data_IF_365033743542
#
_entry.id   IF_365033743542
#
_cell.length_a   1.000
_cell.length_b   1.000
_cell.length_c   1.000
_cell.angle_alpha   90.00
_cell.angle_beta   90.00
_cell.angle_gamma   90.00
#
_symmetry.space_group_name_H-M   'P 1'
#
loop_
_entity.id
_entity.type
_entity.pdbx_description
1 polymer ?
#
# COMPACT_ATOMS: atom_id res chain seq x y z
N UNK A 1 -16.65 -27.50 5.16
CA UNK A 1 -17.50 -27.76 4.84
C UNK A 1 -17.64 -28.96 3.34
N UNK A 2 -17.53 -28.07 2.28
CA UNK A 2 -17.35 -28.58 1.14
C UNK A 2 -15.68 -29.54 0.65
N UNK A 3 -14.83 -28.89 1.75
CA UNK A 3 -13.84 -29.95 1.48
C UNK A 3 -13.27 -31.18 2.16
N UNK A 4 -14.21 -31.20 3.10
CA UNK A 4 -14.49 -32.45 3.74
C UNK A 4 -15.25 -33.56 2.65
N UNK A 5 -16.07 -32.96 2.21
CA UNK A 5 -16.73 -33.67 0.93
C UNK A 5 -16.14 -34.20 -0.13
N UNK A 6 -14.93 -33.45 -0.53
CA UNK A 6 -13.97 -33.64 -1.62
C UNK A 6 -13.29 -34.24 -1.47
N UNK A 7 -12.87 -34.63 -0.18
CA UNK A 7 -11.80 -35.66 0.44
C UNK A 7 -12.47 -36.76 0.64
N UNK A 8 -14.09 -36.65 1.05
CA UNK A 8 -14.48 -38.14 1.26
C UNK A 8 -14.61 -38.96 -0.50
N UNK A 9 -15.44 -37.90 -1.31
CA UNK A 9 -14.98 -38.15 -3.01
C UNK A 9 -13.73 -39.22 -3.04
N UNK A 10 -12.79 -38.51 -3.08
CA UNK A 10 -11.38 -38.38 -4.14
C UNK A 10 -10.95 -39.71 -2.78
N UNK A 11 -10.80 -39.98 -1.77
CA UNK A 11 -10.22 -40.70 -0.48
C UNK A 11 -11.15 -40.90 0.34
N UNK A 12 -11.97 -41.75 -0.26
CA UNK A 12 -13.27 -42.45 0.85
C UNK A 12 -12.68 -42.99 2.23
N UNK A 13 -11.35 -43.76 1.71
CA UNK A 13 -10.96 -45.11 2.69
C UNK A 13 -9.86 -43.97 3.96
N UNK A 14 -9.99 -42.59 3.56
CA UNK A 14 -8.86 -41.95 4.25
C UNK A 14 -9.62 -41.87 5.93
N UNK A 15 -8.07 -42.00 6.80
CA UNK A 15 -8.20 -41.97 8.02
C UNK A 15 -8.58 -40.30 8.49
N UNK A 16 -8.03 -39.40 7.92
CA UNK A 16 -8.36 -38.34 8.25
C UNK A 16 -10.34 -37.36 7.91
N UNK A 17 -11.01 -38.70 7.41
CA UNK A 17 -12.41 -38.18 7.39
C UNK A 17 -12.65 -38.68 8.96
N UNK A 18 -12.38 -39.56 10.11
CA UNK A 18 -12.84 -39.92 10.91
C UNK A 18 -12.55 -38.98 12.05
N UNK A 19 -11.49 -38.05 11.67
CA UNK A 19 -10.98 -37.13 12.57
C UNK A 19 -10.63 -35.96 12.03
N UNK A 20 -11.68 -35.32 11.27
CA UNK A 20 -11.44 -34.59 9.71
C UNK A 20 -11.91 -33.14 11.02
N UNK A 21 -10.94 -32.06 11.37
CA UNK A 21 -10.95 -31.24 12.08
C UNK A 21 -11.51 -29.59 10.95
N UNK A 22 -11.96 -28.72 11.74
CA UNK A 22 -12.37 -27.63 11.02
C UNK A 22 -10.89 -26.67 10.28
N UNK A 23 -10.07 -26.59 11.09
CA UNK A 23 -8.64 -26.65 10.46
C UNK A 23 -7.99 -27.48 9.31
N UNK A 24 -8.09 -26.83 8.14
CA UNK A 24 -7.94 -26.80 6.49
C UNK A 24 -6.42 -27.32 6.50
N UNK A 25 -5.55 -26.68 7.46
CA UNK A 25 -4.12 -27.24 7.31
C UNK A 25 -3.75 -27.96 8.05
N UNK A 26 -4.53 -28.64 9.41
CA UNK A 26 -4.06 -30.01 10.26
C UNK A 26 -4.69 -30.78 8.93
N UNK A 27 -5.77 -30.92 8.27
CA UNK A 27 -6.25 -31.97 7.56
C UNK A 27 -5.45 -32.35 6.75
N UNK A 28 -4.68 -30.84 5.88
CA UNK A 28 -4.19 -31.79 4.34
C UNK A 28 -2.71 -31.68 4.95
N UNK A 29 -2.31 -31.91 6.10
CA UNK A 29 -0.80 -32.03 6.32
C UNK A 29 -1.38 -33.33 6.63
N UNK A 30 -2.60 -33.65 7.58
CA UNK A 30 -2.39 -35.36 8.26
C UNK A 30 -2.97 -36.56 6.62
N UNK A 31 -3.39 -35.65 5.57
CA UNK A 31 -3.90 -36.24 4.23
C UNK A 31 -2.47 -36.59 3.52
N UNK A 32 -1.52 -35.57 3.67
CA UNK A 32 0.17 -35.90 3.24
C UNK A 32 0.48 -37.35 4.27
N UNK A 33 0.48 -36.94 5.01
CA UNK A 33 1.38 -37.87 5.81
C UNK A 33 0.88 -38.99 5.82
N UNK A 34 -0.56 -39.41 5.64
CA UNK A 34 -1.24 -40.89 4.72
C UNK A 34 -1.22 -41.27 3.69
N UNK A 35 -0.88 -40.43 2.83
CA UNK A 35 -0.85 -40.69 1.26
C UNK A 35 0.59 -40.77 0.57
N UNK A 36 1.47 -39.83 1.49
CA UNK A 36 2.32 -38.90 0.21
C UNK A 36 1.99 -38.23 -0.31
N UNK A 37 0.78 -37.53 -0.81
CA UNK A 37 0.60 -36.77 -1.89
C UNK A 37 0.88 -35.60 -1.71
N UNK A 38 1.73 -34.82 -2.53
CA UNK A 38 1.96 -33.65 -2.35
C UNK A 38 0.26 -32.85 -3.26
N UNK A 39 0.07 -31.83 -2.49
CA UNK A 39 -0.62 -30.99 -2.96
C UNK A 39 -0.41 -29.85 -4.01
N UNK A 40 -1.18 -29.29 -4.74
CA UNK A 40 -1.10 -28.06 -5.22
C UNK A 40 -2.00 -27.30 -5.09
N UNK A 41 -1.71 -26.50 -4.07
CA UNK A 41 -3.00 -24.78 -4.32
C UNK A 41 -2.90 -23.99 -4.89
N UNK A 42 -3.69 -24.08 -5.84
CA UNK A 42 -3.67 -22.54 -6.93
C UNK A 42 -4.72 -21.64 -6.37
N UNK A 43 -3.98 -20.41 -6.50
CA UNK A 43 -4.94 -19.37 -5.55
C UNK A 43 -4.24 -18.33 -6.52
N UNK A 44 -5.43 -17.51 -6.66
CA UNK A 44 -5.47 -16.90 -7.94
C UNK A 44 -5.24 -15.20 -6.93
N UNK A 45 -4.66 -14.28 -7.62
CA UNK A 45 -3.80 -13.41 -7.05
C UNK A 45 -5.18 -12.03 -7.11
N UNK A 46 -6.31 -12.71 -7.28
CA UNK A 46 -8.09 -12.18 -8.07
C UNK A 46 -8.53 -12.13 -6.86
N UNK A 47 -8.05 -12.77 -5.72
CA UNK A 47 -9.20 -13.93 -5.16
C UNK A 47 -10.15 -13.02 -4.45
N UNK A 48 -11.88 -13.58 -5.10
CA UNK A 48 -12.91 -12.76 -5.37
C UNK A 48 -13.37 -12.25 -3.12
N UNK A 49 -12.43 -12.75 -2.61
CA UNK A 49 -12.54 -12.43 -1.38
C UNK A 49 -11.50 -11.19 -1.22
N UNK A 50 -10.59 -11.10 -1.62
CA UNK A 50 -9.85 -9.76 -1.41
C UNK A 50 -10.44 -8.79 -2.29
N UNK A 51 -10.87 -8.82 -3.44
CA UNK A 51 -11.09 -7.94 -4.68
C UNK A 51 -12.46 -7.17 -4.45
N UNK A 52 -13.32 -8.08 -3.79
CA UNK A 52 -15.28 -8.10 -3.63
C UNK A 52 -15.59 -7.16 -2.49
N UNK A 53 -16.26 -6.30 -2.50
CA UNK A 53 -17.10 -5.72 -1.22
C UNK A 53 -18.26 -6.04 -0.65
N UNK A 54 -18.48 -7.74 -0.86
CA UNK A 54 -19.42 -8.56 -0.74
C UNK A 54 -18.74 -9.27 1.35
N UNK A 55 -17.45 -9.23 0.94
CA UNK A 55 -17.06 -9.58 2.44
C UNK A 55 -16.90 -8.21 3.37
N UNK A 56 -16.88 -8.50 4.48
CA UNK A 56 -16.47 -7.76 6.28
C UNK A 56 -14.95 -8.01 5.69
N UNK A 57 -14.90 -6.53 6.69
CA UNK A 57 -13.28 -6.28 6.99
C UNK A 57 -12.83 -7.52 7.61
N UNK A 58 -13.38 -7.72 9.00
CA UNK A 58 -13.10 -9.10 9.59
C UNK A 58 -12.75 -10.34 8.65
N UNK A 59 -14.54 -10.48 7.73
CA UNK A 59 -13.80 -12.15 6.65
C UNK A 59 -12.52 -11.36 5.95
N UNK A 60 -11.67 -10.38 5.31
CA UNK A 60 -10.97 -10.36 4.58
C UNK A 60 -9.65 -10.66 5.74
N UNK A 61 -9.69 -10.25 6.70
CA UNK A 61 -8.35 -10.34 7.74
C UNK A 61 -8.27 -11.53 8.41
N UNK A 62 -9.53 -12.07 8.48
CA UNK A 62 -9.58 -14.20 8.80
C UNK A 62 -8.98 -14.79 7.33
N UNK A 63 -9.32 -14.18 6.27
CA UNK A 63 -8.58 -14.92 5.22
C UNK A 63 -7.28 -14.55 4.90
N UNK A 64 -6.57 -13.52 5.08
CA UNK A 64 -5.12 -13.19 4.99
C UNK A 64 -4.73 -13.81 6.41
N UNK A 65 -5.15 -14.09 7.78
CA UNK A 65 -4.32 -14.43 9.00
C UNK A 65 -4.23 -16.25 8.52
N UNK A 66 -5.37 -16.50 7.52
CA UNK A 66 -5.46 -18.45 7.18
C UNK A 66 -4.27 -18.84 6.40
N UNK A 67 -4.43 -17.62 5.51
CA UNK A 67 -2.96 -17.73 4.11
C UNK A 67 -1.73 -17.48 4.69
N UNK A 68 -1.86 -16.62 5.44
CA UNK A 68 -0.58 -17.02 6.02
C UNK A 68 -0.09 -17.57 7.39
N UNK A 69 -1.18 -18.24 7.66
CA UNK A 69 -1.51 -19.76 8.55
C UNK A 69 -0.84 -21.16 7.66
N UNK A 70 -1.14 -21.02 6.92
CA UNK A 70 -1.52 -21.64 5.42
C UNK A 70 -0.07 -21.90 4.55
N UNK A 71 0.41 -20.73 4.34
CA UNK A 71 1.83 -21.03 3.84
C UNK A 71 2.89 -19.93 4.31
N UNK A 72 4.12 -20.31 3.94
CA UNK A 72 5.25 -19.83 4.66
C UNK A 72 5.58 -18.93 3.22
N UNK A 73 5.48 -17.25 3.91
CA UNK A 73 6.61 -16.50 2.82
C UNK A 73 8.00 -16.85 2.25
N UNK A 74 7.98 -16.39 1.22
CA UNK A 74 9.81 -16.21 0.59
C UNK A 74 9.42 -15.18 0.26
N UNK A 75 10.75 -14.44 0.50
CA UNK A 75 10.63 -12.81 0.16
C UNK A 75 12.55 -12.95 -0.42
N UNK A 76 12.65 -11.73 -1.51
CA UNK A 76 14.05 -11.50 -1.70
C UNK A 76 14.94 -11.11 -0.47
N UNK A 77 14.96 -10.69 0.10
CA UNK A 77 15.46 -10.31 1.49
C UNK A 77 16.11 -11.35 2.03
N UNK A 78 15.77 -12.61 2.30
CA UNK A 78 16.41 -13.57 2.83
C UNK A 78 16.18 -15.21 2.91
N UNK A 79 15.79 -15.24 1.24
CA UNK A 79 15.62 -16.40 0.93
C UNK A 79 17.01 -16.80 0.11
N UNK A 80 17.58 -18.13 0.46
CA UNK A 80 18.39 -18.94 0.62
C UNK A 80 17.77 -20.44 -0.71
N UNK A 81 16.53 -20.81 -0.63
CA UNK A 81 16.33 -22.13 -1.18
C UNK A 81 15.44 -22.00 -2.31
N UNK A 82 14.45 -20.87 -2.86
CA UNK A 82 13.62 -20.43 -4.16
C UNK A 82 14.26 -19.39 -4.59
N UNK A 83 15.53 -18.65 -4.37
CA UNK A 83 15.33 -17.35 -5.03
C UNK A 83 15.73 -17.40 -6.62
N UNK A 84 16.25 -18.66 -7.10
CA UNK A 84 16.32 -19.25 -8.24
C UNK A 84 14.47 -19.04 -9.17
N UNK A 85 13.72 -18.77 -8.58
CA UNK A 85 12.12 -18.88 -8.65
C UNK A 85 11.49 -17.31 -8.72
N UNK A 86 12.41 -16.11 -8.57
CA UNK A 86 11.97 -14.73 -8.20
C UNK A 86 12.13 -14.23 -9.35
N UNK A 87 13.24 -14.88 -10.26
CA UNK A 87 13.77 -13.92 -11.75
C UNK A 87 14.37 -15.11 -12.70
N UNK A 88 14.49 -14.76 -14.01
CA UNK A 88 15.71 -15.67 -14.92
C UNK A 88 17.03 -15.49 -13.84
N UNK A 89 17.86 -16.97 -13.81
CA UNK A 89 19.42 -16.93 -13.77
C UNK A 89 19.97 -16.23 -15.42
N UNK A 90 21.61 -15.93 -14.63
CA UNK A 90 22.38 -16.00 -15.85
C UNK A 90 22.07 -16.97 -17.27
N UNK A 91 22.27 -17.99 -17.18
CA UNK A 91 22.15 -19.50 -17.83
C UNK A 91 20.89 -19.51 -18.43
N UNK A 92 19.88 -19.38 -17.79
CA UNK A 92 18.32 -19.15 -18.21
C UNK A 92 18.58 -17.99 -19.46
N UNK A 93 18.82 -16.71 -18.96
CA UNK A 93 18.89 -15.40 -20.23
C UNK A 93 19.63 -16.36 -21.16
N UNK A 94 20.96 -16.14 -20.84
CA UNK A 94 22.03 -16.78 -22.50
C UNK A 94 21.24 -17.61 -22.80
N UNK A 95 20.57 -19.16 -22.40
CA UNK A 95 19.53 -20.01 -23.35
C UNK A 95 18.37 -19.51 -24.25
N UNK A 96 17.68 -18.36 -23.30
CA UNK A 96 16.97 -17.70 -24.34
C UNK A 96 17.34 -16.55 -25.62
N UNK A 97 18.81 -15.85 -25.66
CA UNK A 97 18.70 -15.19 -25.89
C UNK A 97 19.59 -16.06 -27.46
N UNK A 98 20.51 -17.31 -26.86
CA UNK A 98 20.39 -18.43 -28.15
C UNK A 98 19.54 -18.52 -28.92
N UNK A 99 18.31 -19.14 -28.34
CA UNK A 99 17.27 -19.00 -29.27
C UNK A 99 16.59 -17.92 -30.05
N UNK A 100 16.52 -16.42 -29.40
CA UNK A 100 15.85 -15.73 -30.20
C UNK A 100 16.65 -15.05 -31.23
N UNK A 101 17.90 -15.23 -30.78
CA UNK A 101 19.02 -14.74 -32.39
C UNK A 101 19.07 -13.49 -32.51
N UNK A 102 17.88 -11.99 -32.11
CA UNK A 102 18.10 -10.83 -32.58
C UNK A 102 18.84 -10.25 -31.48
N UNK A 103 18.32 -10.72 -29.90
CA UNK A 103 19.39 -9.55 -28.67
C UNK A 103 20.49 -10.53 -28.14
N UNK A 104 21.57 -10.11 -27.90
CA UNK A 104 22.51 -10.35 -27.22
C UNK A 104 22.00 -10.69 -25.84
N UNK A 105 23.28 -11.63 -24.65
CA UNK A 105 23.11 -11.57 -23.52
C UNK A 105 22.94 -10.28 -22.78
N UNK A 106 24.72 -9.31 -23.56
CA UNK A 106 24.95 -8.26 -22.97
C UNK A 106 23.63 -7.37 -23.08
N UNK A 107 23.19 -6.93 -24.40
CA UNK A 107 22.09 -6.15 -24.19
C UNK A 107 20.92 -5.99 -23.74
N UNK A 108 20.67 -7.46 -22.79
CA UNK A 108 20.07 -7.52 -21.74
C UNK A 108 20.04 -7.52 -20.37
N UNK A 109 21.42 -8.01 -20.34
CA UNK A 109 22.39 -7.68 -19.24
C UNK A 109 22.26 -6.30 -18.63
N UNK A 110 22.71 -5.75 -19.39
CA UNK A 110 23.14 -3.58 -19.29
C UNK A 110 22.05 -3.11 -18.47
N UNK A 111 20.45 -3.93 -19.35
CA UNK A 111 19.03 -2.96 -18.83
C UNK A 111 18.02 -4.11 -17.47
N UNK A 112 17.93 -4.99 -17.49
CA UNK A 112 17.58 -6.15 -16.87
C UNK A 112 18.32 -6.98 -15.61
N UNK A 113 19.70 -6.52 -15.76
CA UNK A 113 20.50 -7.51 -14.47
C UNK A 113 19.66 -6.38 -13.34
N UNK A 114 20.28 -6.75 -12.37
CA UNK A 114 20.40 -6.64 -11.02
C UNK A 114 20.57 -6.74 -9.31
N UNK A 115 19.06 -7.77 -9.34
CA UNK A 115 18.49 -8.61 -8.35
C UNK A 115 19.55 -9.63 -8.29
N UNK A 116 20.19 -9.63 -6.63
CA UNK A 116 20.93 -10.08 -5.93
C UNK A 116 20.33 -11.49 -5.43
N UNK A 117 21.13 -12.70 -5.38
CA UNK A 117 20.58 -13.77 -4.37
C UNK A 117 21.55 -13.49 -3.32
N UNK A 118 20.73 -14.40 -2.35
CA UNK A 118 21.11 -14.69 -1.40
C UNK A 118 22.94 -15.20 -1.34
N UNK A 119 23.32 -15.64 -2.48
CA UNK A 119 24.63 -16.27 -2.50
C UNK A 119 25.38 -15.35 -3.25
N UNK A 120 24.60 -13.89 -3.88
CA UNK A 120 25.26 -13.10 -5.29
C UNK A 120 25.09 -13.73 -6.55
N UNK A 121 24.46 -14.84 -6.53
CA UNK A 121 24.25 -15.14 -8.44
C UNK A 121 22.83 -13.77 -8.89
N UNK A 122 23.01 -13.23 -9.76
CA UNK A 122 22.36 -12.26 -10.61
C UNK A 122 20.87 -12.86 -11.21
N UNK A 123 19.97 -12.42 -10.91
CA UNK A 123 18.82 -12.45 -10.97
C UNK A 123 18.13 -11.28 -12.00
N UNK A 124 17.29 -12.41 -13.04
CA UNK A 124 17.14 -10.93 -13.93
C UNK A 124 15.26 -10.92 -14.26
N UNK A 125 15.23 -9.70 -14.18
CA UNK A 125 13.20 -9.44 -14.27
C UNK A 125 12.40 -10.49 -15.21
N UNK A 126 12.05 -11.31 -15.18
CA UNK A 126 11.26 -12.31 -16.20
C UNK A 126 10.44 -11.57 -16.84
N UNK A 127 9.63 -10.13 -16.61
CA UNK A 127 8.58 -9.61 -17.47
C UNK A 127 9.50 -8.84 -18.27
N UNK A 128 10.22 -8.16 -17.88
CA UNK A 128 11.13 -7.65 -18.70
C UNK A 128 12.22 -8.36 -19.79
N UNK A 129 12.39 -9.60 -19.44
CA UNK A 129 13.58 -10.31 -20.54
C UNK A 129 12.32 -10.77 -21.49
N UNK A 130 11.54 -11.69 -20.93
CA UNK A 130 10.26 -12.38 -21.50
C UNK A 130 9.88 -10.73 -23.05
N UNK A 131 9.51 -9.61 -22.18
CA UNK A 131 9.11 -8.76 -23.39
C UNK A 131 10.03 -8.23 -24.47
N UNK A 132 11.61 -8.24 -23.87
CA UNK A 132 11.92 -7.37 -24.88
C UNK A 132 12.58 -8.35 -25.86
N UNK A 133 12.86 -9.94 -25.61
CA UNK A 133 12.83 -11.01 -26.70
C UNK A 133 11.69 -10.77 -27.38
N UNK A 134 10.28 -10.92 -26.85
CA UNK A 134 9.39 -11.29 -28.19
C UNK A 134 9.16 -9.95 -28.69
N UNK A 135 9.83 -8.72 -28.20
CA UNK A 135 9.45 -7.45 -29.47
C UNK A 135 10.83 -7.01 -30.11
N UNK A 136 11.80 -7.89 -29.48
CA UNK A 136 13.14 -7.81 -30.24
C UNK A 136 13.74 -6.23 -29.60
N UNK A 137 13.38 -5.62 -28.73
CA UNK A 137 13.78 -4.34 -28.28
C UNK A 137 14.01 -4.00 -26.94
N UNK A 138 14.61 -3.05 -26.95
CA UNK A 138 15.45 -2.74 -25.48
C UNK A 138 14.63 -1.71 -24.93
N UNK A 139 13.75 -1.57 -23.91
CA UNK A 139 13.07 -0.47 -23.14
C UNK A 139 12.82 -0.92 -21.92
N UNK A 140 12.26 0.25 -21.34
CA UNK A 140 11.40 -0.21 -19.84
C UNK A 140 10.16 -1.12 -20.10
N UNK A 141 9.96 -1.91 -19.47
CA UNK A 141 9.06 -2.94 -19.14
C UNK A 141 8.81 -2.51 -18.24
N UNK A 142 9.41 -2.52 -17.32
CA UNK A 142 8.76 -1.88 -15.75
C UNK A 142 7.72 -0.88 -16.23
N UNK A 143 6.48 -0.96 -16.07
CA UNK A 143 4.97 -0.38 -16.08
C UNK A 143 4.59 0.02 -14.86
N UNK A 144 4.62 1.22 -14.63
CA UNK A 144 3.76 2.08 -13.23
C UNK A 144 2.84 0.98 -12.53
N UNK A 145 3.15 0.38 -11.64
CA UNK A 145 2.12 -0.74 -10.92
C UNK A 145 1.68 -0.05 -10.24
N UNK A 146 0.50 0.01 -9.48
CA UNK A 146 -0.04 1.03 -8.25
C UNK A 146 0.81 0.93 -7.38
N UNK A 147 1.66 -0.21 -6.88
CA UNK A 147 2.78 0.17 -5.83
C UNK A 147 3.88 1.43 -5.87
N UNK A 148 4.34 1.76 -7.26
CA UNK A 148 5.09 2.58 -7.61
C UNK A 148 4.87 3.89 -7.53
N UNK A 149 3.59 4.56 -7.70
CA UNK A 149 2.59 5.11 -6.97
C UNK A 149 3.49 5.82 -5.59
N UNK A 150 3.14 4.51 -4.81
CA UNK A 150 3.78 4.40 -3.42
C UNK A 150 4.61 4.89 -3.09
N UNK A 151 5.77 4.72 -3.62
CA UNK A 151 7.33 5.05 -3.63
C UNK A 151 7.43 6.37 -4.06
N UNK A 152 6.84 6.53 -5.46
CA UNK A 152 6.94 7.96 -5.76
C UNK A 152 7.01 8.98 -5.08
N UNK A 153 5.44 8.90 -4.25
CA UNK A 153 5.02 9.53 -3.20
C UNK A 153 6.03 9.83 -2.15
N UNK A 154 6.53 8.77 -1.29
CA UNK A 154 7.43 8.91 -0.30
C UNK A 154 8.78 9.44 -0.52
N UNK A 155 9.28 9.14 -1.67
CA UNK A 155 10.59 10.04 -2.12
C UNK A 155 10.21 11.78 -2.22
N UNK A 156 9.14 11.92 -2.70
CA UNK A 156 8.82 13.48 -3.18
C UNK A 156 8.71 14.15 -1.90
N UNK A 157 8.01 13.31 -0.79
CA UNK A 157 7.74 14.28 0.25
C UNK A 157 8.95 13.79 1.21
N UNK A 158 10.12 13.90 0.70
CA UNK A 158 11.30 13.29 1.79
C UNK A 158 11.19 12.50 3.21
N UNK A 159 9.83 11.27 3.09
CA UNK A 159 9.52 10.77 4.12
C UNK A 159 10.85 10.28 4.81
N UNK A 160 10.82 10.75 6.38
CA UNK A 160 12.45 10.09 6.98
C UNK A 160 14.18 10.59 6.17
N UNK A 161 13.67 11.88 6.04
CA UNK A 161 15.17 12.04 4.87
C UNK A 161 15.62 11.26 3.85
N UNK A 162 14.89 10.33 3.64
CA UNK A 162 15.06 9.49 2.24
C UNK A 162 15.60 9.93 0.68
N UNK A 163 15.52 11.07 0.58
CA UNK A 163 15.54 11.76 -1.14
C UNK A 163 17.26 11.84 -1.58
N UNK A 164 17.75 12.18 0.17
CA UNK A 164 19.20 12.50 -0.58
C UNK A 164 19.84 10.72 -0.61
N UNK A 165 19.62 9.93 0.50
CA UNK A 165 19.42 8.46 0.18
C UNK A 165 19.17 7.69 -1.28
N UNK A 166 18.11 8.56 -1.74
CA UNK A 166 17.43 8.11 -2.95
C UNK A 166 18.78 8.24 -3.97
N UNK A 167 18.96 9.98 -4.02
CA UNK A 167 19.87 10.02 -5.27
C UNK A 167 21.13 9.73 -5.04
N UNK A 168 21.77 9.33 -4.13
CA UNK A 168 22.84 8.77 -3.68
C UNK A 168 22.57 6.86 -4.11
N UNK A 169 21.59 6.49 -4.46
CA UNK A 169 21.53 4.99 -5.18
C UNK A 169 20.97 5.24 -6.80
N UNK A 170 21.03 6.51 -7.26
CA UNK A 170 20.77 7.09 -8.46
C UNK A 170 21.53 7.38 -9.17
N UNK A 171 22.65 8.06 -8.41
CA UNK A 171 24.37 7.71 -8.75
C UNK A 171 25.03 6.54 -8.44
N UNK A 172 24.56 5.51 -8.46
CA UNK A 172 25.19 4.07 -8.36
C UNK A 172 25.86 3.77 -6.48
N UNK A 173 25.23 4.23 -6.12
CA UNK A 173 26.02 3.92 -4.43
C UNK A 173 25.18 3.03 -3.83
N UNK A 174 25.37 2.04 -3.13
CA UNK A 174 25.29 1.32 -1.82
C UNK A 174 24.93 2.16 -1.26
N UNK A 175 23.63 1.55 0.05
CA UNK A 175 23.12 2.21 1.03
C UNK A 175 23.45 1.04 2.14
N UNK A 176 23.69 0.82 3.49
CA UNK A 176 23.80 0.17 4.44
C UNK A 176 22.74 0.52 5.24
N UNK A 177 21.83 -0.89 5.22
CA UNK A 177 21.25 -0.64 6.37
C UNK A 177 20.46 -2.32 6.42
N UNK A 178 19.91 -1.96 8.00
CA UNK A 178 19.46 -3.37 8.77
C UNK A 178 18.17 -3.67 8.22
N UNK A 179 17.78 -4.90 7.01
CA UNK A 179 16.41 -5.06 7.09
C UNK A 179 15.79 -6.29 7.52
N UNK A 180 14.54 -6.05 8.28
CA UNK A 180 13.99 -7.66 8.79
C UNK A 180 12.49 -7.83 7.65
N UNK A 181 12.54 -9.23 7.22
CA UNK A 181 11.13 -9.23 7.34
C UNK A 181 10.09 -9.03 7.99
N UNK A 182 9.74 -7.94 7.29
CA UNK A 182 8.56 -7.00 8.32
C UNK A 182 7.24 -7.41 6.94
N UNK A 183 6.72 -8.39 7.89
CA UNK A 183 5.21 -9.15 6.97
C UNK A 183 4.14 -7.86 7.27
N UNK A 184 3.32 -8.05 6.77
CA UNK A 184 1.97 -7.59 6.62
C UNK A 184 1.29 -7.27 8.17
N UNK A 185 1.83 -8.04 9.04
CA UNK A 185 1.16 -7.96 10.57
C UNK A 185 2.37 -7.31 11.18
N UNK A 186 3.16 -6.77 10.95
CA UNK A 186 4.23 -6.55 11.80
C UNK A 186 3.80 -4.65 12.12
N UNK A 187 3.17 -4.15 10.78
CA UNK A 187 2.48 -3.35 10.95
C UNK A 187 1.59 -2.76 12.39
N UNK A 188 0.77 -3.79 12.95
CA UNK A 188 -0.24 -3.87 13.69
C UNK A 188 0.46 -3.27 15.41
N UNK A 189 2.08 -3.60 15.89
CA UNK A 189 2.60 -3.60 16.83
C UNK A 189 3.57 -2.20 16.70
N UNK A 190 2.45 -1.20 16.59
CA UNK A 190 3.37 0.16 16.47
C UNK A 190 2.60 0.98 16.95
N UNK A 191 3.08 1.92 18.21
CA UNK A 191 2.61 2.84 18.93
C UNK A 191 3.66 3.66 19.14
N UNK A 192 4.76 3.07 19.49
CA UNK A 192 5.72 3.47 20.24
C UNK A 192 7.64 4.20 19.47
N UNK A 193 7.43 3.25 18.58
CA UNK A 193 9.00 3.75 18.20
C UNK A 193 8.87 4.34 16.68
N UNK A 194 9.83 5.49 16.67
CA UNK A 194 10.18 6.63 15.37
C UNK A 194 11.35 5.51 14.85
N UNK A 195 12.24 4.60 15.29
CA UNK A 195 13.81 4.09 15.44
C UNK A 195 13.48 3.08 14.19
N UNK A 196 12.57 2.90 13.58
CA UNK A 196 12.46 1.71 12.65
C UNK A 196 11.58 1.98 11.64
N UNK A 197 11.06 3.29 10.90
CA UNK A 197 10.72 3.64 9.95
C UNK A 197 11.26 3.24 8.68
N UNK A 198 12.40 3.94 8.77
CA UNK A 198 12.91 3.76 7.41
C UNK A 198 13.54 2.11 7.20
N UNK A 199 13.47 1.76 8.06
CA UNK A 199 13.66 -0.04 7.68
C UNK A 199 12.92 -0.50 7.49
N UNK A 200 11.33 -0.32 7.90
CA UNK A 200 10.06 -0.85 7.21
C UNK A 200 9.98 -0.68 5.72
N UNK A 201 9.98 0.66 5.75
CA UNK A 201 9.87 1.58 4.54
C UNK A 201 10.92 0.72 2.92
N UNK A 202 12.54 1.04 3.25
CA UNK A 202 13.14 0.22 2.37
C UNK A 202 13.15 -1.27 2.47
N UNK A 203 12.62 -2.10 3.38
CA UNK A 203 11.82 -3.25 3.56
C UNK A 203 11.15 -3.35 2.11
N UNK A 204 9.82 -2.68 2.48
CA UNK A 204 8.70 -2.76 1.30
C UNK A 204 9.01 -2.45 -0.05
N UNK A 205 10.47 -1.48 -0.41
CA UNK A 205 10.76 -1.13 -1.45
C UNK A 205 10.91 -2.59 -2.06
N UNK A 206 12.44 -3.18 -1.31
CA UNK A 206 12.91 -4.33 -1.62
C UNK A 206 11.82 -5.71 -1.92
N UNK A 207 10.79 -5.75 -1.01
CA UNK A 207 10.06 -6.83 -1.40
C UNK A 207 8.89 -6.57 -2.69
N UNK A 208 8.48 -5.37 -2.96
CA UNK A 208 8.07 -4.89 -4.19
C UNK A 208 9.36 -4.66 -5.60
N UNK A 209 10.25 -5.27 -5.32
CA UNK A 209 11.22 -5.17 -6.55
C UNK A 209 11.52 -4.13 -6.78
N UNK A 210 11.92 -2.64 -6.00
CA UNK A 210 12.13 -1.26 -7.09
C UNK A 210 13.62 -1.31 -6.34
N UNK A 211 13.91 -2.09 -5.46
CA UNK A 211 15.29 -2.16 -4.75
C UNK A 211 15.97 -3.49 -4.91
N UNK A 212 17.10 -3.99 -4.73
CA UNK A 212 17.71 -4.95 -4.28
C UNK A 212 18.56 -4.96 -3.04
N UNK A 213 18.57 -5.97 -2.46
CA UNK A 213 19.30 -6.23 -1.19
C UNK A 213 20.00 -6.94 -0.99
N UNK A 214 21.46 -6.62 -0.82
CA UNK A 214 22.44 -8.04 -0.67
C UNK A 214 23.34 -7.44 0.37
N UNK A 215 24.11 -8.13 0.88
CA UNK A 215 24.95 -8.11 2.14
C UNK A 215 24.62 -7.52 3.02
N UNK A 216 23.25 -6.71 3.37
CA UNK A 216 23.02 -5.55 4.13
C UNK A 216 22.78 -4.30 3.78
N UNK A 217 22.97 -4.66 2.50
CA UNK A 217 23.32 -3.48 1.47
C UNK A 217 22.15 -3.24 0.72
N UNK A 218 21.47 -1.75 -0.05
CA UNK A 218 20.35 -1.89 -0.63
C UNK A 218 21.10 -1.14 -2.33
N UNK A 219 20.39 -1.78 -3.11
CA UNK A 219 20.83 -0.60 -4.39
C UNK A 219 19.82 -0.44 -5.60
N UNK A 220 19.90 -0.10 -5.87
CA UNK A 220 18.63 0.25 -7.80
C UNK A 220 19.23 -0.86 -8.36
N UNK A 221 18.59 -1.72 -8.72
CA UNK A 221 19.04 -3.06 -9.31
C UNK A 221 19.58 -2.24 -10.63
N UNK A 222 18.82 -2.51 -11.63
CA UNK A 222 19.11 -2.00 -12.76
C UNK A 222 18.47 -0.74 -13.63
N UNK A 223 18.59 -0.23 -14.74
CA UNK A 223 18.67 0.68 -15.24
C UNK A 223 17.34 1.16 -15.76
N UNK A 224 16.09 -0.28 -15.47
CA UNK A 224 14.59 -0.02 -15.76
C UNK A 224 14.37 1.09 -14.57
N UNK A 225 14.87 0.56 -13.77
CA UNK A 225 14.40 1.16 -12.24
C UNK A 225 14.99 2.46 -12.18
N UNK A 226 16.19 2.82 -12.52
CA UNK A 226 17.06 3.91 -12.47
C UNK A 226 16.27 5.14 -12.94
N UNK A 227 15.79 4.40 -14.19
CA UNK A 227 15.14 5.72 -14.88
C UNK A 227 13.54 5.82 -14.19
N UNK A 228 12.46 5.16 -13.66
CA UNK A 228 12.08 5.20 -12.88
C UNK A 228 11.87 5.99 -11.41
N UNK A 229 13.08 6.25 -10.84
CA UNK A 229 12.99 6.92 -9.98
C UNK A 229 13.21 8.16 -10.35
N UNK A 230 14.16 8.65 -11.41
CA UNK A 230 14.45 9.61 -12.03
C UNK A 230 13.34 10.47 -12.49
N UNK A 231 12.33 9.50 -13.48
CA UNK A 231 11.17 10.29 -13.55
C UNK A 231 10.55 10.71 -12.45
N UNK A 232 9.80 9.56 -11.24
CA UNK A 232 9.83 9.98 -10.22
C UNK A 232 9.78 11.56 -9.51
N UNK A 233 11.20 11.55 -9.11
CA UNK A 233 11.74 12.79 -9.12
C UNK A 233 11.70 13.86 -9.93
N UNK A 234 11.54 14.10 -10.88
CA UNK A 234 10.98 15.43 -12.01
C UNK A 234 9.75 15.26 -12.16
N UNK A 235 8.73 14.47 -11.67
CA UNK A 235 7.73 14.92 -12.35
C UNK A 235 6.82 16.55 -10.89
N UNK A 236 6.90 17.08 -11.91
CA UNK A 236 6.65 18.22 -11.40
C UNK A 236 4.86 18.59 -11.15
N UNK A 237 4.01 17.70 -11.19
CA UNK A 237 2.50 17.85 -10.71
C UNK A 237 2.52 18.01 -9.54
N UNK A 238 2.06 18.84 -9.18
CA UNK A 238 2.07 19.77 -7.85
C UNK A 238 1.37 18.55 -6.69
N UNK A 239 2.53 18.43 -5.77
CA UNK A 239 2.74 17.70 -4.44
C UNK A 239 1.49 18.84 -3.53
N UNK A 240 0.84 19.52 -3.72
CA UNK A 240 0.11 20.46 -2.79
C UNK A 240 -1.32 20.28 -3.30
N UNK A 241 -1.65 20.06 -4.86
CA UNK A 241 -2.64 19.50 -5.03
C UNK A 241 -3.12 18.39 -5.08
N UNK A 242 -2.36 17.41 -5.11
CA UNK A 242 -2.83 15.89 -4.59
C UNK A 242 -3.24 16.14 -3.07
N UNK A 243 -2.69 16.99 -2.06
CA UNK A 243 -2.66 16.86 -0.24
C UNK A 243 -3.95 17.83 -0.25
N UNK A 244 -4.31 18.68 -1.35
CA UNK A 244 -5.17 19.90 -1.43
C UNK A 244 -6.74 18.77 -1.80
N UNK A 245 -6.84 18.53 -2.87
CA UNK A 245 -7.80 17.25 -3.62
C UNK A 245 -8.08 16.07 -2.49
N UNK A 246 -7.07 15.85 -1.89
CA UNK A 246 -7.42 15.04 -0.43
C UNK A 246 -7.66 15.41 0.35
N UNK A 247 -7.51 16.72 0.94
CA UNK A 247 -8.32 17.91 1.88
C UNK A 247 -10.08 18.16 1.44
N UNK A 248 -9.92 18.41 0.06
CA UNK A 248 -11.20 18.78 -0.85
C UNK A 248 -11.81 17.56 -0.99
N UNK A 249 -11.54 15.89 -1.12
CA UNK A 249 -12.46 15.45 -0.87
C UNK A 249 -12.33 14.58 0.23
N UNK A 250 -13.04 14.96 0.90
CA UNK A 250 -13.36 14.41 2.36
C UNK A 250 -13.75 12.61 2.00
N UNK A 251 -14.03 11.94 1.81
CA UNK A 251 -14.39 11.10 1.73
C UNK A 251 -12.72 9.96 1.75
N UNK A 252 -12.25 10.48 1.22
CA UNK A 252 -10.30 9.85 0.98
C UNK A 252 -9.81 9.97 2.20
N UNK A 253 -9.94 11.34 2.90
CA UNK A 253 -9.56 11.25 4.35
C UNK A 253 -10.37 10.33 5.75
N UNK A 254 -11.44 10.65 5.33
CA UNK A 254 -12.13 10.04 6.29
C UNK A 254 -12.40 8.32 5.99
N UNK A 255 -12.02 7.60 5.09
CA UNK A 255 -11.56 6.91 4.81
C UNK A 255 -10.43 5.68 5.77
N UNK A 256 -9.42 6.64 5.26
CA UNK A 256 -7.76 6.64 5.71
C UNK A 256 -8.39 6.83 7.69
N UNK A 257 -9.14 8.15 8.01
CA UNK A 257 -9.21 8.29 9.56
C UNK A 257 -9.49 6.93 10.13
N UNK A 258 -10.99 6.38 9.83
CA UNK A 258 -12.11 5.84 9.86
C UNK A 258 -11.67 4.31 10.26
N UNK A 259 -11.33 3.71 9.34
CA UNK A 259 -10.84 1.96 8.94
C UNK A 259 -9.73 1.71 9.71
N UNK A 260 -9.01 2.13 10.30
CA UNK A 260 -7.85 1.63 10.71
C UNK A 260 -7.41 0.54 9.36
N UNK A 261 -6.91 1.29 8.18
CA UNK A 261 -6.40 0.44 7.09
C UNK A 261 -4.81 0.80 6.71
N UNK A 262 -4.06 0.57 8.00
CA UNK A 262 -2.79 0.35 8.27
C UNK A 262 -1.81 0.84 6.83
N UNK A 263 -2.16 0.38 5.85
CA UNK A 263 -1.24 0.46 4.47
C UNK A 263 -1.40 2.00 4.32
N UNK A 264 -2.30 2.86 4.49
CA UNK A 264 -2.76 3.94 3.91
C UNK A 264 -2.49 5.26 4.81
N UNK A 265 -2.95 4.54 5.98
CA UNK A 265 -2.79 5.63 6.89
C UNK A 265 -1.67 5.71 7.34
N UNK A 266 -0.57 4.78 7.24
CA UNK A 266 1.11 5.23 7.50
C UNK A 266 1.59 6.26 6.21
N UNK A 267 1.11 6.48 5.36
CA UNK A 267 1.65 7.27 4.29
C UNK A 267 1.49 9.12 4.65
N UNK A 268 0.14 8.80 5.08
CA UNK A 268 -0.46 10.75 5.21
C UNK A 268 -0.41 10.76 6.70
N UNK A 269 -0.19 10.34 7.51
CA UNK A 269 0.52 10.58 8.92
C UNK A 269 2.13 10.57 8.80
N UNK A 270 2.81 9.74 8.35
CA UNK A 270 4.16 10.18 8.26
C UNK A 270 4.53 11.05 7.34
N UNK A 271 3.81 11.79 6.35
CA UNK A 271 4.24 13.06 5.14
C UNK A 271 3.88 14.10 6.56
N UNK A 272 2.03 13.85 7.29
CA UNK A 272 1.95 15.34 8.06
C UNK A 272 2.99 15.08 9.08
N UNK A 273 3.56 14.26 9.83
CA UNK A 273 4.66 14.17 10.75
C UNK A 273 5.74 14.75 10.49
N UNK A 274 6.21 14.96 9.25
CA UNK A 274 7.15 15.67 8.67
C UNK A 274 7.24 17.42 8.92
N UNK A 275 5.95 17.66 8.82
CA UNK A 275 5.78 18.93 8.62
C UNK A 275 5.11 19.49 10.20
N UNK A 276 4.13 18.68 10.95
CA UNK A 276 3.41 18.72 11.82
C UNK A 276 4.02 17.89 13.05
N UNK A 277 3.49 18.77 14.22
CA UNK A 277 3.19 17.72 15.48
C UNK A 277 1.75 17.10 15.43
N UNK A 278 1.65 16.09 15.24
CA UNK A 278 0.49 15.71 15.56
C UNK A 278 -0.04 15.20 17.03
N UNK A 279 -0.88 15.60 17.69
CA UNK A 279 -1.25 15.53 19.15
C UNK A 279 -2.75 14.95 18.37
N UNK A 280 -3.02 13.24 19.07
CA UNK A 280 -4.34 13.26 19.70
C UNK A 280 -4.73 13.22 20.94
N UNK A 281 -6.27 13.55 21.43
CA UNK A 281 -6.50 13.96 22.28
C UNK A 281 -5.43 15.40 22.98
N UNK A 282 -5.79 16.02 22.45
CA UNK A 282 -4.89 17.26 22.82
C UNK A 282 -5.29 17.97 23.66
N UNK A 283 -4.97 18.08 25.12
CA UNK A 283 -5.67 19.05 26.09
C UNK A 283 -6.05 20.30 26.21
N UNK A 284 -6.53 20.92 26.25
CA UNK A 284 -7.18 22.10 26.76
C UNK A 284 -8.15 22.43 27.72
N UNK A 285 -7.90 23.90 28.17
CA UNK A 285 -8.60 24.10 29.62
C UNK A 285 -10.38 23.95 29.10
N UNK A 286 -10.51 23.81 28.57
CA UNK A 286 -12.20 23.55 27.91
C UNK A 286 -12.68 21.95 27.52
N UNK A 287 -10.97 21.11 27.94
CA UNK A 287 -11.79 19.62 27.32
C UNK A 287 -10.42 19.13 26.23
N UNK A 288 -10.42 17.80 26.08
CA UNK A 288 -9.44 17.61 24.30
C UNK A 288 -9.96 17.71 23.14
N UNK A 289 -9.04 17.63 22.11
CA UNK A 289 -9.78 17.33 20.93
C UNK A 289 -9.04 16.38 20.22
N UNK A 290 -10.11 15.57 19.25
CA UNK A 290 -9.46 14.36 18.96
C UNK A 290 -8.33 14.12 18.23
N UNK A 291 -7.75 15.25 17.26
CA UNK A 291 -6.54 15.66 17.02
C UNK A 291 -6.34 16.58 16.42
N UNK A 292 -5.20 17.22 16.28
CA UNK A 292 -4.25 18.79 16.45
C UNK A 292 -3.03 18.44 15.66
N UNK A 293 -2.91 19.21 14.45
CA UNK A 293 -1.97 19.24 13.98
C UNK A 293 -1.10 20.68 13.77
N UNK A 294 0.19 20.75 14.57
CA UNK A 294 0.77 22.16 14.80
C UNK A 294 1.96 21.76 14.12
N UNK A 295 2.30 23.56 12.91
CA UNK A 295 3.25 23.25 12.49
C UNK A 295 4.79 23.22 13.03
N UNK A 296 5.88 22.69 12.66
CA UNK A 296 7.35 22.64 13.36
C UNK A 296 7.74 23.49 13.53
N UNK A 297 8.88 23.81 14.48
CA UNK A 297 8.97 25.07 14.58
C UNK A 297 9.52 26.15 13.32
N UNK A 298 10.19 25.34 12.32
CA UNK A 298 10.58 25.95 11.46
C UNK A 298 9.23 26.95 10.62
N UNK A 299 8.13 26.27 10.81
CA UNK A 299 6.43 26.37 10.16
C UNK A 299 5.89 27.51 10.76
N UNK A 300 6.07 27.45 12.04
CA UNK A 300 5.43 28.36 13.42
C UNK A 300 4.32 29.89 12.29
N UNK A 301 5.22 30.57 11.85
CA UNK A 301 4.38 31.25 11.31
C UNK A 301 3.95 31.34 10.20
N UNK A 302 3.78 30.67 9.29
CA UNK A 302 3.62 30.63 7.88
C UNK A 302 2.41 29.38 8.01
N UNK A 303 2.91 27.89 8.74
CA UNK A 303 2.29 26.78 8.22
C UNK A 303 0.80 26.68 9.24
N UNK A 304 -0.17 26.74 8.24
CA UNK A 304 -1.46 26.05 8.44
C UNK A 304 -1.89 25.29 9.60
N UNK A 305 -2.42 25.97 10.99
CA UNK A 305 -3.03 25.01 12.04
C UNK A 305 -3.91 24.07 11.72
N UNK A 306 -4.01 22.84 11.59
CA UNK A 306 -5.27 21.87 11.48
C UNK A 306 -6.06 21.31 12.66
N UNK A 307 -7.42 21.91 12.79
CA UNK A 307 -7.78 21.15 14.15
C UNK A 307 -8.97 20.49 13.91
N UNK A 308 -8.99 18.85 14.01
CA UNK A 308 -10.32 17.99 13.91
C UNK A 308 -10.94 17.45 15.03
N UNK A 309 -12.74 17.35 14.50
CA UNK A 309 -13.13 16.96 15.45
C UNK A 309 -14.17 15.61 15.05
N UNK A 310 -14.14 14.54 15.20
CA UNK A 310 -15.21 13.47 15.08
C UNK A 310 -16.04 13.08 15.68
N UNK A 311 -17.65 13.08 14.89
CA UNK A 311 -18.99 12.33 15.46
C UNK A 311 -19.02 11.28 14.79
N UNK A 312 -20.36 10.72 15.76
CA UNK A 312 -20.37 9.16 14.93
C UNK A 312 -22.20 9.64 15.36
N UNK A 313 -23.01 9.75 14.40
CA UNK A 313 -24.43 9.84 14.50
C UNK A 313 -25.21 10.82 15.22
N UNK A 314 -24.12 12.04 14.42
CA UNK A 314 -24.60 13.72 14.79
C UNK A 314 -24.51 14.09 13.66
N UNK A 315 -24.17 15.40 13.24
CA UNK A 315 -23.47 16.06 11.94
C UNK A 315 -22.33 16.70 12.25
N UNK A 316 -21.38 17.00 10.76
CA UNK A 316 -20.47 17.77 10.74
C UNK A 316 -20.54 19.30 11.31
N UNK A 317 -21.69 19.52 11.30
CA UNK A 317 -21.64 21.07 11.53
C UNK A 317 -21.80 20.74 13.05
N UNK A 318 -22.49 20.18 14.13
CA UNK A 318 -22.21 19.96 15.55
C UNK A 318 -20.82 19.52 15.90
N UNK A 319 -19.80 18.38 15.27
CA UNK A 319 -18.14 18.74 15.20
C UNK A 319 -17.66 20.16 14.81
N UNK A 320 -17.78 21.12 13.80
CA UNK A 320 -17.52 21.95 14.20
C UNK A 320 -17.92 22.90 15.49
N UNK A 321 -19.01 23.17 15.62
CA UNK A 321 -19.64 23.78 16.71
C UNK A 321 -18.90 23.51 18.13
N UNK A 322 -18.64 21.86 17.94
CA UNK A 322 -17.75 21.73 19.55
C UNK A 322 -16.11 22.47 19.22
N UNK A 323 -16.04 22.11 18.18
CA UNK A 323 -14.46 22.73 17.82
C UNK A 323 -14.51 24.42 18.47
N UNK A 324 -15.34 25.16 17.96
CA UNK A 324 -15.93 26.81 18.46
C UNK A 324 -16.38 26.60 19.82
N UNK A 325 -17.09 25.74 20.50
CA UNK A 325 -17.17 25.59 21.91
C UNK A 325 -16.29 25.64 22.81
N UNK A 326 -15.29 24.59 22.66
CA UNK A 326 -14.03 24.31 22.70
C UNK A 326 -12.99 25.05 22.66
N UNK A 327 -12.84 25.83 21.64
CA UNK A 327 -12.02 27.44 21.12
C UNK A 327 -10.29 26.33 21.59
N UNK A 328 -10.23 25.27 20.92
CA UNK A 328 -9.06 24.52 20.93
C UNK A 328 -8.19 24.81 20.31
N UNK A 329 -8.14 26.67 19.37
CA UNK A 329 -7.26 27.68 18.61
C UNK A 329 -7.15 28.45 19.80
N UNK A 330 -7.63 28.38 20.77
CA UNK A 330 -6.90 29.66 21.97
C UNK A 330 -5.47 29.28 22.56
N UNK A 331 -4.98 30.24 22.93
CA UNK A 331 -3.54 30.00 23.25
C UNK A 331 -2.14 29.61 22.20
N UNK A 332 -2.63 29.28 20.99
CA UNK A 332 -1.73 28.87 20.00
C UNK A 332 -0.77 29.98 19.28
N UNK A 333 -1.15 30.97 19.46
CA UNK A 333 -0.17 32.75 19.90
C UNK A 333 0.29 32.98 20.17
N UNK A 334 0.35 32.36 21.77
CA UNK A 334 1.32 32.30 22.78
C UNK A 334 2.12 31.93 22.66
N UNK A 335 2.09 29.93 21.88
CA UNK A 335 2.97 29.26 21.93
C UNK A 335 3.71 29.29 20.31
N UNK A 336 3.47 30.36 19.59
CA UNK A 336 4.16 30.99 18.33
C UNK A 336 3.41 30.67 17.18
N UNK A 337 2.37 30.25 17.18
CA UNK A 337 1.76 29.63 15.95
C UNK A 337 1.08 30.76 15.10
N UNK A 338 1.12 31.03 14.19
CA UNK A 338 0.76 32.51 13.40
C UNK A 338 -0.16 32.00 12.22
N UNK A 339 -0.06 30.87 12.02
CA UNK A 339 -0.49 30.68 10.30
C UNK A 339 -1.66 30.69 10.48
N UNK A 340 -2.63 30.12 9.40
CA UNK A 340 -4.00 30.30 9.63
C UNK A 340 -4.40 28.66 10.07
N UNK A 341 -5.90 28.99 10.27
CA UNK A 341 -6.47 28.22 11.01
C UNK A 341 -7.42 26.89 10.06
N UNK A 342 -7.35 25.78 9.86
CA UNK A 342 -8.30 24.70 9.62
C UNK A 342 -8.95 24.07 10.57
N UNK A 343 -10.60 24.68 10.60
CA UNK A 343 -10.97 23.81 11.40
C UNK A 343 -11.72 22.73 10.65
N UNK A 344 -11.96 21.24 11.13
CA UNK A 344 -12.21 20.45 10.29
C UNK A 344 -13.46 19.31 11.45
N UNK A 345 -14.77 19.51 10.93
CA UNK A 345 -15.87 18.80 11.10
C UNK A 345 -16.24 17.81 10.64
N UNK A 346 -16.50 16.53 11.55
CA UNK A 346 -16.16 15.17 10.37
C UNK A 346 -17.82 14.10 11.27
N UNK A 347 -19.06 14.12 10.32
CA UNK A 347 -19.56 13.24 10.90
C UNK A 347 -19.46 12.22 10.01
N UNK A 348 -20.02 10.26 10.95
CA UNK A 348 -20.52 9.31 10.11
C UNK A 348 -21.87 8.94 10.80
N UNK A 349 -23.06 8.79 9.70
CA UNK A 349 -24.17 8.55 10.23
C UNK A 349 -24.46 6.86 10.36
N UNK A 350 -23.84 5.75 11.15
CA UNK A 350 -24.28 4.68 11.28
C UNK A 350 -25.95 4.11 10.29
N UNK A 351 -26.35 4.37 10.58
CA UNK A 351 -27.76 4.31 9.89
C UNK A 351 -28.26 4.41 8.51
N UNK A 352 -27.41 5.40 8.27
CA UNK A 352 -27.67 6.13 6.52
C UNK A 352 -25.91 5.50 5.67
N UNK A 353 -25.09 4.78 6.26
CA UNK A 353 -23.53 4.80 6.34
C UNK A 353 -22.96 6.03 5.06
N UNK A 354 -23.47 7.03 5.34
CA UNK A 354 -23.34 8.44 4.82
C UNK A 354 -22.28 9.06 5.92
N UNK A 355 -21.17 10.26 5.02
CA UNK A 355 -20.58 11.12 5.78
C UNK A 355 -20.83 12.26 5.40
N UNK A 356 -20.61 12.98 6.53
CA UNK A 356 -20.49 14.72 6.39
C UNK A 356 -19.29 15.10 6.95
N UNK A 357 -19.15 16.87 6.17
CA UNK A 357 -17.30 17.21 6.60
C UNK A 357 -17.84 18.45 6.33
N UNK A 358 -17.40 18.93 7.14
CA UNK A 358 -17.12 20.99 7.42
C UNK A 358 -16.18 21.06 7.47
N UNK A 359 -15.48 22.26 6.50
CA UNK A 359 -14.21 22.40 6.67
C UNK A 359 -14.44 24.18 6.60
N UNK A 360 -13.71 24.30 7.48
CA UNK A 360 -13.89 26.31 7.57
C UNK A 360 -11.98 26.80 7.98
N UNK A 361 -11.69 27.55 6.94
CA UNK A 361 -10.56 28.55 7.35
C UNK A 361 -11.43 29.68 7.79
N UNK A 362 -9.72 29.84 8.32
CA UNK A 362 -9.50 31.23 9.58
C UNK A 362 -8.30 32.08 8.99
N UNK A 363 -8.23 33.03 8.82
CA UNK A 363 -7.02 33.58 8.92
C UNK A 363 -6.44 33.45 10.72
N UNK A 364 -5.42 33.92 10.76
CA UNK A 364 -4.96 34.28 12.16
C UNK A 364 -5.19 35.12 13.35
N UNK A 365 -6.42 36.01 12.69
CA UNK A 365 -7.16 36.44 13.35
C UNK A 365 -8.50 35.90 13.89
N UNK A 366 -8.86 34.98 13.77
CA UNK A 366 -10.17 34.19 14.01
C UNK A 366 -11.10 34.76 12.30
N UNK A 367 -10.70 35.32 11.49
CA UNK A 367 -11.48 36.14 10.67
C UNK A 367 -12.04 34.84 9.47
N UNK A 368 -13.10 34.48 9.08
CA UNK A 368 -13.33 33.16 8.45
C UNK A 368 -13.01 33.47 7.12
N UNK A 369 -12.43 32.77 6.28
CA UNK A 369 -11.94 33.12 5.20
C UNK A 369 -12.59 32.35 3.36
N UNK A 370 -12.94 30.82 4.59
CA UNK A 370 -13.81 29.97 3.27
C UNK A 370 -14.54 29.17 4.18
N UNK A 371 -15.93 28.44 4.16
CA UNK A 371 -16.52 27.60 4.62
C UNK A 371 -16.73 26.35 3.26
N UNK A 372 -16.27 25.15 3.52
CA UNK A 372 -16.71 24.12 2.24
C UNK A 372 -17.74 23.32 3.42
N UNK A 373 -18.65 22.49 2.37
CA UNK A 373 -19.68 21.89 3.31
C UNK A 373 -19.34 20.32 2.11
N UNK A 374 -19.41 19.10 2.49
CA UNK A 374 -19.66 17.87 1.26
C UNK A 374 -19.94 16.84 2.44
N UNK A 375 -21.18 16.20 1.34
CA UNK A 375 -21.41 15.41 2.13
C UNK A 375 -21.56 14.05 1.34
N UNK A 376 -21.31 12.73 1.55
CA UNK A 376 -20.72 11.68 0.44
C UNK A 376 -21.46 10.71 0.89
N UNK A 377 -22.08 9.73 0.03
CA UNK A 377 -22.83 8.38 0.15
C UNK A 377 -21.65 7.52 0.05
N UNK A 378 -21.99 6.23 0.38
CA UNK A 378 -21.02 5.21 0.10
C UNK A 378 -22.24 4.86 -1.27
N UNK A 379 -21.20 5.13 -2.44
CA UNK A 379 -21.57 4.55 -4.05
C UNK A 379 -21.73 3.04 -3.55
N UNK A 380 -22.79 2.69 -3.56
CA UNK A 380 -22.90 1.53 -3.98
C UNK A 380 -22.41 1.08 -5.43
N UNK A 381 -21.33 0.54 -5.96
CA UNK A 381 -20.80 0.38 -7.02
C UNK A 381 -21.56 -0.81 -7.87
N UNK A 382 -22.81 -0.27 -8.46
CA UNK A 382 -23.24 -0.43 -9.65
C UNK A 382 -23.35 0.63 -10.85
N UNK A 383 -23.29 0.12 -11.70
CA UNK A 383 -23.14 0.82 -13.38
C UNK A 383 -21.64 1.59 -13.86
N UNK A 384 -20.81 1.18 -14.40
CA UNK A 384 -20.19 1.44 -15.40
C UNK A 384 -21.03 0.40 -16.47
N UNK A 385 -21.90 0.77 -17.53
CA UNK A 385 -22.60 1.05 -18.67
C UNK A 385 -21.02 0.35 -19.53
N UNK A 386 -20.94 -0.54 -19.93
CA UNK A 386 -20.32 -1.28 -20.80
C UNK A 386 -21.14 -1.18 -21.77
N UNK A 387 -21.54 -0.33 -22.45
CA UNK A 387 -22.62 0.11 -24.08
C UNK A 387 -21.75 -1.09 -24.71
N UNK A 388 -22.85 -1.84 -25.16
CA UNK A 388 -22.53 -3.23 -25.65
C UNK A 388 -22.46 -2.59 -27.25
N UNK A 389 -21.01 -3.56 -28.02
CA UNK A 389 -21.30 -3.69 -29.00
C UNK A 389 -20.94 -5.07 -29.03
N UNK A 390 -21.10 -6.14 -28.51
CA UNK A 390 -21.05 -7.42 -29.27
C UNK A 390 -22.16 -8.17 -29.24
N UNK A 391 -23.18 -8.01 -30.21
CA UNK A 391 -24.17 -8.46 -31.01
C UNK A 391 -23.68 -9.94 -31.54
N UNK A 392 -24.13 -11.13 -31.27
CA UNK A 392 -24.14 -12.41 -32.47
C UNK A 392 -22.89 -13.07 -31.96
N UNK A 393 -22.95 -14.44 -31.30
CA UNK A 393 -22.62 -15.61 -32.17
C UNK A 393 -22.37 -16.78 -31.39
N UNK A 394 -24.09 -17.24 -30.92
CA UNK A 394 -24.08 -18.56 -30.74
C UNK A 394 -25.47 -19.07 -30.81
N UNK A 395 -26.04 -19.91 -31.09
CA UNK A 395 -26.01 -21.03 -32.03
C UNK A 395 -26.56 -21.84 -32.79
N UNK A 396 -26.97 -22.30 -34.18
CA UNK A 396 -27.58 -23.12 -34.77
C UNK A 396 -29.66 -23.39 -34.17
N UNK A 397 -29.79 -24.20 -35.31
CA UNK A 397 -30.83 -25.24 -35.42
C UNK A 397 -32.53 -24.99 -34.77
N UNK A 398 -32.94 -24.67 -35.96
CA UNK A 398 -34.45 -25.44 -35.72
C UNK A 398 -35.14 -25.47 -37.49
N UNK A 399 -35.09 -26.30 -38.36
CA UNK A 399 -35.98 -26.45 -39.70
C UNK A 399 -37.44 -26.13 -39.51
N UNK A 400 -38.35 -25.95 -41.10
CA UNK A 400 -37.83 -26.75 -41.81
C UNK A 400 -37.20 -25.98 -42.77
#
# INVERSE_FOLDING_TARGET
>A
MKLKIDVKKLLPNSKVLKEYDDDIVVNVQNLYLETDKKFILVIDEWDYIITSKRFTDKEHDDYINFLTYLIKEYTMLNDKKYYKYFGFTEEEVNELCSKNKKLTFEDLESWYNGYKSSNGKKIYNTWSVIHALNKNNIENYWSLTGSFKVVKRMINYDIVGVKEEILELINGNEIEIKLENYGVEDIRKESEEKEHVKEILYSKIVTFGYLTYYNGKISIPNKELKEEFIKALNDKESDLQYFYNMIKNSDEMLEVTLHKNVKRMYYSYFNARTKYDIVEEYPNDNGTTDIIFLPKEKNKVNGKIIIIELKVNSTAKEAIKHIHQKKYYNGLKEKGYYGNILLIGINYDLKKVEYSCVIEEYNNNMKLLSTTESEAERKRSNELEINGENKRLRSSSSKP
#
